data_IF_084223311792
#
_entry.id   IF_084223311792
#
_cell.length_a   1.000
_cell.length_b   1.000
_cell.length_c   1.000
_cell.angle_alpha   90.00
_cell.angle_beta   90.00
_cell.angle_gamma   90.00
#
_symmetry.space_group_name_H-M   'P 1'
#
loop_
_entity.id
_entity.type
_entity.pdbx_description
1 polymer ?
#
# COMPACT_ATOMS: atom_id res chain seq x y z
N UNK A 1 7.91 -5.59 -21.18
CA UNK A 1 6.36 -4.91 -21.01
C UNK A 1 6.35 -4.04 -20.34
N UNK A 2 6.00 -3.06 -21.12
CA UNK A 2 6.07 -1.43 -20.83
C UNK A 2 4.38 -0.71 -20.90
N UNK A 3 4.00 -0.45 -19.22
CA UNK A 3 2.59 0.07 -19.14
C UNK A 3 2.91 1.22 -18.77
N UNK A 4 1.80 1.97 -19.56
CA UNK A 4 1.55 3.37 -19.58
C UNK A 4 0.77 3.50 -18.62
N UNK A 5 0.64 5.08 -17.87
CA UNK A 5 -0.76 5.54 -16.76
C UNK A 5 -1.83 5.36 -17.08
N UNK A 6 -2.06 5.38 -18.25
CA UNK A 6 -3.47 5.08 -18.98
C UNK A 6 -4.17 3.41 -19.20
N UNK A 7 -2.96 2.87 -19.56
CA UNK A 7 -3.55 1.85 -19.30
C UNK A 7 -3.47 0.74 -17.88
N UNK A 8 -3.04 1.55 -16.91
CA UNK A 8 -3.03 0.89 -15.59
C UNK A 8 -4.89 0.76 -15.04
N UNK A 9 -4.87 -0.03 -14.60
CA UNK A 9 -6.55 0.01 -13.85
C UNK A 9 -6.25 0.41 -12.94
N UNK A 10 -7.35 1.30 -12.35
CA UNK A 10 -7.83 2.03 -10.86
C UNK A 10 -8.71 1.53 -10.48
N UNK A 11 -8.70 1.13 -8.79
CA UNK A 11 -9.46 1.03 -8.13
C UNK A 11 -9.40 2.33 -7.25
N UNK A 12 -11.07 3.07 -6.78
CA UNK A 12 -11.46 3.47 -5.38
C UNK A 12 -11.78 2.24 -4.41
N UNK A 13 -11.07 2.78 -3.46
CA UNK A 13 -11.79 1.67 -2.38
C UNK A 13 -11.72 2.19 -1.10
N UNK A 14 -13.24 1.81 -1.10
CA UNK A 14 -13.43 3.18 0.36
C UNK A 14 -13.62 2.23 1.37
N UNK A 15 -13.33 2.88 2.68
CA UNK A 15 -12.80 2.53 3.85
C UNK A 15 -11.95 0.95 4.07
N UNK A 16 -11.02 1.16 3.16
CA UNK A 16 -10.62 -0.12 2.86
C UNK A 16 -9.68 -0.62 4.45
N UNK A 17 -9.96 -1.85 4.44
CA UNK A 17 -9.48 -2.76 5.64
C UNK A 17 -10.16 -2.44 7.06
N UNK A 18 -11.37 -1.37 7.03
CA UNK A 18 -11.63 -0.67 7.86
C UNK A 18 -11.22 0.57 8.42
N UNK A 19 -10.29 0.85 7.23
CA UNK A 19 -9.70 2.59 7.57
C UNK A 19 -10.71 3.59 6.83
N UNK A 20 -10.52 5.07 6.92
CA UNK A 20 -11.13 6.31 6.84
C UNK A 20 -10.91 6.56 5.38
N UNK A 21 -12.00 6.91 4.92
CA UNK A 21 -12.07 7.74 3.16
C UNK A 21 -11.71 6.24 2.58
N UNK A 22 -11.18 7.28 1.30
CA UNK A 22 -10.55 6.84 0.12
C UNK A 22 -9.78 6.46 -0.18
N UNK A 23 -9.26 5.31 -0.29
CA UNK A 23 -7.79 5.07 -1.45
C UNK A 23 -8.16 4.86 -2.57
N UNK A 24 -6.77 5.32 -3.28
CA UNK A 24 -7.11 5.19 -4.71
C UNK A 24 -5.45 3.56 -5.02
N UNK A 25 -6.05 2.77 -5.47
CA UNK A 25 -5.16 1.89 -6.01
C UNK A 25 -5.06 1.89 -7.50
N UNK A 26 -3.19 2.09 -8.10
CA UNK A 26 -3.33 1.88 -9.38
C UNK A 26 -2.66 0.86 -9.80
N UNK A 27 -2.99 -0.28 -10.68
CA UNK A 27 -2.07 -1.71 -10.83
C UNK A 27 -1.32 -1.45 -11.91
N UNK A 28 -0.20 -1.31 -11.35
CA UNK A 28 1.13 -1.49 -12.58
C UNK A 28 0.96 -2.18 -13.27
N UNK A 29 0.91 -3.43 -12.36
CA UNK A 29 0.57 -4.93 -13.19
C UNK A 29 -0.38 -5.84 -12.62
N UNK A 30 -0.98 -6.80 -13.26
CA UNK A 30 -2.05 -7.70 -13.16
C UNK A 30 -1.45 -8.90 -12.35
N UNK A 31 -1.80 -9.63 -11.32
CA UNK A 31 -1.07 -10.75 -10.51
C UNK A 31 -1.06 -11.71 -11.98
N UNK A 32 -1.99 -11.85 -12.53
CA UNK A 32 -2.28 -12.78 -13.61
C UNK A 32 -0.35 -12.76 -14.57
N UNK A 33 0.25 -11.48 -14.59
CA UNK A 33 1.05 -11.15 -15.57
C UNK A 33 2.33 -11.76 -15.18
N UNK A 34 2.37 -11.66 -14.07
CA UNK A 34 3.96 -12.73 -13.19
C UNK A 34 3.86 -13.93 -13.30
N UNK A 35 5.50 -14.32 -13.58
CA UNK A 35 5.41 -15.68 -13.39
C UNK A 35 5.47 -16.26 -12.00
N UNK A 36 5.49 -15.52 -10.86
CA UNK A 36 5.85 -15.98 -9.73
C UNK A 36 4.51 -15.14 -8.70
N UNK A 37 4.61 -15.95 -7.72
CA UNK A 37 3.29 -15.74 -6.61
C UNK A 37 3.24 -14.32 -6.30
N UNK A 38 2.77 -13.28 -6.86
CA UNK A 38 3.16 -11.91 -6.40
C UNK A 38 1.19 -12.05 -7.08
N UNK A 39 0.68 -11.35 -5.59
CA UNK A 39 -0.98 -11.06 -5.36
C UNK A 39 -1.10 -9.61 -5.42
N UNK A 40 -0.23 -8.54 -5.61
CA UNK A 40 0.03 -6.90 -5.78
C UNK A 40 1.22 -6.25 -6.18
N UNK A 41 0.69 -5.75 -7.32
CA UNK A 41 2.00 -4.53 -7.69
C UNK A 41 1.14 -3.48 -7.93
N UNK A 42 1.04 -2.47 -7.30
CA UNK A 42 0.42 -1.28 -7.45
C UNK A 42 1.06 0.01 -6.86
N UNK A 43 0.44 1.20 -7.33
CA UNK A 43 0.46 2.51 -6.40
C UNK A 43 -0.46 2.72 -5.24
N UNK A 44 -0.25 2.91 -4.79
CA UNK A 44 -1.34 3.50 -3.60
C UNK A 44 -1.62 4.84 -3.41
N UNK A 45 -2.63 5.44 -3.30
CA UNK A 45 -2.25 6.92 -3.06
C UNK A 45 -3.88 7.17 -1.98
N UNK A 46 -3.03 7.59 -0.53
CA UNK A 46 -3.85 7.86 0.51
C UNK A 46 -3.98 9.43 0.57
N UNK A 47 -5.39 10.40 -0.39
CA UNK A 47 -5.56 11.81 0.42
C UNK A 47 -5.95 11.94 1.88
N UNK A 48 -5.32 13.59 1.89
CA UNK A 48 -5.15 13.52 3.79
C UNK A 48 -6.33 13.01 4.57
N UNK A 49 -6.33 12.28 5.37
CA UNK A 49 -7.31 12.00 6.18
C UNK A 49 -7.60 10.55 6.02
N UNK A 50 -7.14 9.99 5.09
CA UNK A 50 -7.59 8.55 4.30
C UNK A 50 -6.49 7.60 5.10
N UNK A 51 -7.28 6.68 5.40
CA UNK A 51 -6.12 5.59 5.60
C UNK A 51 -6.87 4.12 5.74
N UNK A 52 -5.86 3.14 6.17
CA UNK A 52 -6.11 1.51 5.40
C UNK A 52 -6.29 1.22 6.92
N UNK A 53 -7.28 0.53 7.27
CA UNK A 53 -7.11 0.04 8.40
C UNK A 53 -5.94 -1.73 8.38
N UNK A 54 -6.15 -1.85 10.20
CA UNK A 54 -5.33 -2.78 10.39
C UNK A 54 -5.52 -4.08 10.07
N UNK A 55 -4.66 -5.06 9.15
CA UNK A 55 -5.04 -5.69 8.74
C UNK A 55 -3.42 -6.83 8.55
N UNK A 56 -3.62 -8.48 8.93
CA UNK A 56 -2.60 -9.24 8.99
C UNK A 56 -2.17 -9.95 7.53
N UNK A 57 -0.39 -9.48 7.16
CA UNK A 57 -0.06 -11.02 6.17
C UNK A 57 0.54 -11.78 6.62
N UNK A 58 -0.51 -13.24 6.48
CA UNK A 58 0.24 -14.41 6.91
C UNK A 58 0.15 -15.20 5.22
N UNK A 59 1.31 -15.84 5.20
CA UNK A 59 1.72 -16.51 3.87
C UNK A 59 1.96 -15.76 3.15
N UNK A 60 1.97 -14.02 3.39
CA UNK A 60 2.76 -13.55 2.31
C UNK A 60 3.37 -12.33 2.99
N UNK A 61 4.31 -11.60 2.23
CA UNK A 61 4.93 -10.50 2.65
C UNK A 61 4.43 -9.37 1.56
N UNK A 62 4.54 -8.33 2.23
CA UNK A 62 4.19 -7.00 1.88
C UNK A 62 5.40 -5.76 2.10
N UNK A 63 5.66 -5.41 0.81
CA UNK A 63 6.81 -4.11 0.96
C UNK A 63 6.37 -2.72 0.60
N UNK A 64 6.19 -1.98 1.38
CA UNK A 64 6.00 -0.41 0.73
C UNK A 64 6.96 0.48 0.23
N UNK A 65 7.16 1.41 -0.26
CA UNK A 65 8.15 2.43 -0.99
C UNK A 65 7.17 3.52 -0.97
N UNK A 66 7.87 4.34 -0.14
CA UNK A 66 6.87 5.57 0.08
C UNK A 66 7.60 6.97 -1.38
N UNK A 67 6.73 6.65 -2.22
CA UNK A 67 7.30 7.31 -3.59
C UNK A 67 7.29 9.50 -3.38
N UNK A 68 6.20 9.54 -2.16
CA UNK A 68 5.61 11.26 -2.26
C UNK A 68 5.07 11.20 -0.80
N UNK A 69 4.92 12.12 -0.28
CA UNK A 69 4.89 12.35 0.75
C UNK A 69 4.51 11.89 2.05
N UNK A 70 4.01 11.65 3.47
CA UNK A 70 4.54 11.25 4.61
C UNK A 70 3.46 10.56 5.75
N UNK A 71 3.48 10.08 6.22
CA UNK A 71 2.40 9.23 7.46
C UNK A 71 2.43 8.62 8.17
N UNK A 72 1.96 7.62 8.56
CA UNK A 72 1.52 6.71 10.10
C UNK A 72 1.81 5.43 10.10
N UNK A 73 2.66 4.70 10.25
CA UNK A 73 2.16 3.35 9.52
C UNK A 73 2.71 2.63 11.24
N UNK A 74 1.33 1.98 11.66
CA UNK A 74 1.46 0.97 12.64
C UNK A 74 1.62 -0.45 12.55
N UNK A 75 2.81 -0.66 12.97
CA UNK A 75 3.21 -2.46 12.44
C UNK A 75 2.28 -3.36 13.47
N UNK A 76 1.78 -2.78 14.48
CA UNK A 76 0.57 -3.74 15.25
C UNK A 76 1.01 -3.39 16.57
N UNK A 77 1.82 -2.96 16.81
CA UNK A 77 2.84 -2.64 18.33
C UNK A 77 3.35 -1.08 18.74
N UNK A 78 4.29 -0.65 17.58
CA UNK A 78 4.69 1.03 17.68
C UNK A 78 4.08 1.28 15.74
N UNK A 79 3.55 2.60 16.07
CA UNK A 79 3.43 3.75 15.31
C UNK A 79 4.79 4.66 14.74
N UNK A 80 4.82 4.68 13.61
CA UNK A 80 6.27 5.18 13.09
C UNK A 80 5.61 6.28 12.03
N UNK A 81 6.48 7.24 12.31
CA UNK A 81 6.08 7.95 10.80
C UNK A 81 7.52 7.71 9.56
N UNK A 82 6.75 7.68 8.71
CA UNK A 82 7.25 7.53 7.30
C UNK A 82 7.23 9.02 6.24
N UNK A 83 8.11 8.65 5.65
CA UNK A 83 7.78 9.73 4.57
C UNK A 83 9.16 9.43 3.00
N UNK A 84 8.95 10.24 2.15
CA UNK A 84 9.41 9.63 0.86
C UNK A 84 10.88 9.14 1.06
N UNK A 85 10.89 8.14 0.00
CA UNK A 85 12.38 7.41 0.26
C UNK A 85 12.18 6.10 1.27
N UNK A 86 11.19 5.93 2.00
CA UNK A 86 10.88 5.17 3.43
C UNK A 86 10.46 3.83 2.59
N UNK A 87 11.37 2.66 2.99
CA UNK A 87 10.83 1.20 2.50
C UNK A 87 10.54 0.47 3.80
N UNK A 88 8.56 -0.15 3.67
CA UNK A 88 8.70 -1.10 4.92
C UNK A 88 8.41 -2.36 4.53
N UNK A 89 8.84 -3.20 5.33
CA UNK A 89 8.73 -4.68 4.97
C UNK A 89 7.38 -5.07 6.33
N UNK A 90 6.36 -5.94 6.02
CA UNK A 90 5.55 -6.62 6.44
C UNK A 90 5.54 -7.93 5.90
N UNK A 91 5.39 -8.88 6.70
CA UNK A 91 5.26 -10.10 6.65
C UNK A 91 5.16 -11.18 7.58
N UNK A 92 5.31 -12.21 7.40
CA UNK A 92 5.32 -13.53 8.60
C UNK A 92 3.94 -13.71 9.66
N UNK A 93 2.81 -12.87 9.23
CA UNK A 93 1.71 -12.77 10.29
C UNK A 93 1.97 -11.50 10.81
N UNK A 94 3.00 -10.96 10.58
CA UNK A 94 2.86 -9.36 11.46
C UNK A 94 0.91 -8.88 10.79
N UNK A 95 1.28 -7.66 11.40
CA UNK A 95 -0.02 -6.70 10.87
C UNK A 95 0.42 -5.19 10.67
N UNK A 96 -0.52 -4.18 10.24
CA UNK A 96 0.24 -3.39 9.87
C UNK A 96 -1.32 -2.08 9.09
N UNK A 97 -1.10 -1.22 9.43
CA UNK A 97 -1.99 -0.17 9.08
C UNK A 97 -1.00 1.24 9.09
N UNK A 98 -2.02 1.76 8.04
CA UNK A 98 -1.06 3.05 7.18
C UNK A 98 -2.03 4.44 7.38
N UNK A 99 -2.04 5.73 7.70
CA UNK A 99 -2.54 6.70 7.93
C UNK A 99 -2.09 8.00 6.93
N UNK A 100 -2.89 8.40 6.69
CA UNK A 100 -2.30 10.06 6.21
C UNK A 100 -2.78 11.20 6.85
N UNK A 101 -1.77 11.53 7.93
CA UNK A 101 -2.46 12.47 9.40
C UNK A 101 -1.74 14.09 8.64
N UNK A 102 -1.36 14.13 7.34
CA UNK A 102 -0.66 15.39 6.63
C UNK A 102 -1.70 16.48 5.66
N UNK A 103 -1.22 16.97 4.95
CA UNK A 103 -2.01 17.67 3.97
C UNK A 103 -1.91 17.66 2.71
N UNK A 104 -0.85 16.46 2.65
CA UNK A 104 -0.16 16.47 1.10
C UNK A 104 -0.84 14.90 0.82
N UNK A 105 -0.79 14.37 -0.65
CA UNK A 105 -1.13 12.89 -0.72
C UNK A 105 -0.68 12.19 -0.16
N UNK A 106 -0.06 11.23 0.33
CA UNK A 106 0.78 10.21 0.16
C UNK A 106 0.49 8.69 -0.64
N UNK A 107 1.67 8.90 -1.45
CA UNK A 107 1.70 7.83 -2.10
C UNK A 107 3.16 6.65 -2.00
N UNK A 108 2.62 5.15 -2.22
CA UNK A 108 3.24 4.61 -2.01
C UNK A 108 3.53 2.91 -3.18
N UNK A 109 4.14 2.57 -3.36
CA UNK A 109 4.67 1.68 -4.26
C UNK A 109 4.22 0.45 -3.56
N UNK A 110 2.88 -0.65 -3.56
CA UNK A 110 3.24 -1.71 -2.59
C UNK A 110 3.25 -3.04 -3.56
N UNK A 111 3.54 -3.92 -3.25
CA UNK A 111 3.94 -5.43 -3.57
C UNK A 111 3.84 -6.16 -2.49
N UNK A 112 3.08 -7.08 -2.90
CA UNK A 112 2.63 -8.27 -1.94
C UNK A 112 2.76 -9.73 -2.45
N UNK A 113 4.06 -10.55 -1.97
CA UNK A 113 4.39 -11.59 -2.75
C UNK A 113 4.22 -12.55 -1.88
N UNK A 114 3.19 -14.18 -2.51
CA UNK A 114 3.14 -15.18 -1.77
C UNK A 114 3.86 -16.25 -1.65
N UNK A 115 4.04 -17.05 -0.30
CA UNK A 115 4.59 -17.88 0.06
C UNK A 115 4.07 -19.23 0.43
#
# INVERSE_FOLDING_TARGET
MIRKPSDMRVERREKMRGGEGAVTVVHLFEKEEFGSRMRLCSKIVLPPGASIGEHQHEGEDEVYFVVRGAGLINDGTVESRVSAGDAILTGKGQSHAVRNDGREPLEMVAVIMCY
#
